data_IF_219587540012
#
_entry.id   IF_219587540012
#
_cell.length_a   1.000
_cell.length_b   1.000
_cell.length_c   1.000
_cell.angle_alpha   90.00
_cell.angle_beta   90.00
_cell.angle_gamma   90.00
#
_symmetry.space_group_name_H-M   'P 1'
#
loop_
_entity.id
_entity.type
_entity.pdbx_description
1 polymer ?
#
# COMPACT_ATOMS: atom_id res chain seq x y z
N UNK A 1 -30.35 -31.75 -5.71
CA UNK A 1 -30.41 -30.50 -5.57
C UNK A 1 -28.85 -30.43 -5.13
N UNK A 2 -28.04 -29.48 -6.04
CA UNK A 2 -26.57 -29.14 -6.10
C UNK A 2 -26.81 -28.03 -5.03
N UNK A 3 -26.06 -28.12 -4.25
CA UNK A 3 -25.72 -27.41 -3.44
C UNK A 3 -24.68 -26.68 -3.56
N UNK A 4 -24.87 -25.75 -4.12
CA UNK A 4 -23.15 -24.59 -4.44
C UNK A 4 -23.33 -24.02 -2.94
N UNK A 5 -22.12 -24.80 -2.63
CA UNK A 5 -21.01 -23.94 -1.49
C UNK A 5 -20.56 -23.09 -2.04
N UNK A 6 -20.73 -22.02 -1.50
CA UNK A 6 -20.09 -20.70 -1.44
C UNK A 6 -18.76 -20.66 -0.60
N UNK A 7 -17.90 -20.69 -1.67
CA UNK A 7 -16.42 -21.21 -0.76
C UNK A 7 -16.05 -19.56 -1.07
N UNK A 8 -15.68 -18.78 0.37
CA UNK A 8 -14.72 -17.78 0.12
C UNK A 8 -12.88 -18.16 -0.30
N UNK A 9 -12.46 -18.12 -1.07
CA UNK A 9 -11.55 -17.58 -1.50
C UNK A 9 -10.82 -16.53 -1.26
N UNK A 10 -9.39 -17.40 -0.44
CA UNK A 10 -8.38 -15.93 -0.05
C UNK A 10 -7.27 -15.95 -1.10
N UNK A 11 -6.90 -14.78 -1.72
CA UNK A 11 -5.13 -14.94 -2.43
C UNK A 11 -4.41 -14.60 -1.62
N UNK A 12 -2.93 -15.28 -1.69
CA UNK A 12 -1.84 -15.41 -1.28
C UNK A 12 -0.70 -14.38 -2.30
N UNK A 13 -0.04 -14.09 -2.11
CA UNK A 13 1.48 -13.80 -3.09
C UNK A 13 1.64 -15.17 -3.54
N UNK A 14 1.67 -16.43 -2.86
CA UNK A 14 1.84 -18.27 -3.39
C UNK A 14 1.01 -18.10 -4.17
N UNK A 15 -0.26 -17.80 -4.17
CA UNK A 15 -1.37 -18.52 -4.52
C UNK A 15 -2.95 -17.46 -4.97
N UNK A 16 -2.80 -16.95 -5.83
CA UNK A 16 -3.88 -16.07 -6.67
C UNK A 16 -4.09 -16.53 -7.96
N UNK A 17 -5.44 -16.08 -8.23
CA UNK A 17 -5.89 -16.41 -9.72
C UNK A 17 -5.27 -15.04 -10.25
N UNK A 18 -5.32 -14.83 -11.55
CA UNK A 18 -5.27 -14.07 -12.43
C UNK A 18 -6.48 -13.83 -13.08
N UNK A 19 -7.48 -12.74 -12.83
CA UNK A 19 -8.13 -12.15 -13.09
C UNK A 19 -8.62 -11.93 -14.30
N UNK A 20 -9.34 -12.06 -15.29
CA UNK A 20 -9.85 -11.56 -16.72
C UNK A 20 -10.65 -10.11 -16.54
N UNK A 21 -10.19 -9.06 -16.86
CA UNK A 21 -10.30 -7.47 -17.21
C UNK A 21 -10.69 -7.02 -18.46
N UNK A 22 -11.93 -6.73 -18.50
CA UNK A 22 -11.86 -5.97 -19.91
C UNK A 22 -12.63 -5.25 -19.39
N UNK A 23 -11.96 -3.91 -20.43
CA UNK A 23 -12.43 -2.63 -20.24
C UNK A 23 -12.69 -2.33 -21.78
N UNK A 24 -14.28 -1.69 -21.87
CA UNK A 24 -14.51 -1.42 -22.61
C UNK A 24 -14.89 0.20 -23.59
N UNK A 25 -13.96 0.66 -24.27
CA UNK A 25 -13.94 2.18 -24.54
C UNK A 25 -14.23 3.07 -23.90
N UNK A 26 -12.98 2.56 -23.13
CA UNK A 26 -12.33 3.59 -21.83
C UNK A 26 -10.76 3.63 -21.75
N UNK A 27 -10.21 4.65 -20.89
CA UNK A 27 -8.83 4.70 -20.34
C UNK A 27 -8.81 3.41 -19.59
N UNK A 28 -8.16 2.24 -19.00
CA UNK A 28 -8.21 1.27 -18.12
C UNK A 28 -7.16 2.00 -16.88
N UNK A 29 -6.18 3.13 -16.82
CA UNK A 29 -6.14 4.17 -15.68
C UNK A 29 -6.98 4.45 -14.77
N UNK A 30 -8.43 4.76 -15.19
CA UNK A 30 -8.27 5.44 -14.09
C UNK A 30 -10.07 4.28 -13.23
N UNK A 31 -10.09 3.29 -13.62
CA UNK A 31 -10.96 2.16 -12.90
C UNK A 31 -10.46 0.77 -13.10
N UNK A 32 -9.16 0.34 -13.47
CA UNK A 32 -9.18 -0.56 -13.85
C UNK A 32 -8.20 -1.32 -12.74
N UNK A 33 -8.75 -2.71 -12.38
CA UNK A 33 -8.55 -3.92 -11.58
C UNK A 33 -7.42 -4.47 -11.25
N UNK A 34 -6.37 -4.59 -11.21
CA UNK A 34 -5.48 -5.38 -11.45
C UNK A 34 -5.70 -6.67 -9.61
N UNK A 35 -5.48 -7.89 -10.21
CA UNK A 35 -4.72 -8.56 -9.12
C UNK A 35 -3.51 -8.12 -8.45
N UNK A 36 -3.91 -7.82 -7.10
CA UNK A 36 -2.86 -6.81 -6.06
C UNK A 36 -1.56 -7.70 -5.71
N UNK A 37 -1.78 -8.93 -5.66
CA UNK A 37 -0.90 -10.65 -5.16
C UNK A 37 0.21 -10.67 -6.65
N UNK A 38 -0.45 -10.64 -7.73
CA UNK A 38 0.72 -10.43 -8.90
C UNK A 38 1.33 -8.98 -9.22
N UNK A 39 0.42 -7.71 -8.74
CA UNK A 39 1.24 -6.80 -8.72
C UNK A 39 2.59 -6.98 -7.60
N UNK A 40 1.88 -7.07 -6.98
CA UNK A 40 3.42 -7.43 -5.53
C UNK A 40 4.48 -8.44 -5.83
N UNK A 41 4.34 -9.62 -6.08
CA UNK A 41 4.88 -10.37 -6.92
C UNK A 41 5.78 -10.01 -7.71
N UNK A 42 5.59 -9.32 -8.83
CA UNK A 42 6.47 -8.33 -9.56
C UNK A 42 7.15 -6.99 -9.21
N UNK A 43 7.13 -6.49 -8.20
CA UNK A 43 7.08 -4.90 -7.59
C UNK A 43 8.31 -5.18 -6.74
N UNK A 44 9.31 -4.32 -6.57
CA UNK A 44 10.32 -4.49 -5.51
C UNK A 44 9.95 -4.38 -3.90
N UNK A 45 10.36 -4.71 -2.75
CA UNK A 45 9.98 -4.11 -1.66
C UNK A 45 9.36 -3.07 -1.42
N UNK A 46 8.55 -2.75 -0.65
CA UNK A 46 7.79 -1.50 -0.37
C UNK A 46 8.05 -0.46 -2.32
N UNK A 47 7.87 -0.89 -3.24
CA UNK A 47 7.12 0.29 -4.22
C UNK A 47 6.13 0.52 -3.92
N UNK A 48 5.66 1.73 -4.14
CA UNK A 48 4.19 2.17 -4.34
C UNK A 48 3.31 1.96 -5.65
N UNK A 49 2.84 1.17 -5.92
CA UNK A 49 2.36 0.56 -7.22
C UNK A 49 0.70 0.64 -7.09
N UNK A 50 0.59 1.88 -8.34
CA UNK A 50 -0.98 2.30 -8.18
C UNK A 50 -1.73 1.48 -9.33
N UNK A 51 -2.58 1.31 -7.82
CA UNK A 51 -3.52 -0.07 -8.96
C UNK A 51 -5.25 0.33 -8.99
N UNK A 52 -5.63 1.41 -8.63
CA UNK A 52 -6.69 2.14 -8.82
C UNK A 52 -6.70 3.45 -8.13
N UNK A 53 -7.18 4.67 -9.18
CA UNK A 53 -7.12 5.32 -9.04
C UNK A 53 -8.80 6.24 -9.49
N UNK A 54 -8.01 7.07 -8.70
CA UNK A 54 -9.84 8.42 -8.31
C UNK A 54 -9.96 9.76 -8.39
N UNK A 55 -9.63 10.23 -9.39
CA UNK A 55 -9.21 11.99 -9.29
C UNK A 55 -7.72 11.80 -8.46
N UNK A 56 -7.22 12.36 -7.69
CA UNK A 56 -6.58 12.48 -6.58
C UNK A 56 -6.27 11.40 -5.56
N UNK A 57 -7.27 10.57 -5.40
CA UNK A 57 -7.11 9.55 -4.41
C UNK A 57 -6.88 8.57 -5.35
N UNK A 58 -5.58 7.16 -4.42
CA UNK A 58 -4.90 6.16 -4.91
C UNK A 58 -5.32 5.12 -4.12
N UNK A 59 -5.08 3.79 -4.66
CA UNK A 59 -5.11 2.39 -3.98
C UNK A 59 -3.65 2.48 -3.98
N UNK A 60 -2.47 1.83 -3.55
CA UNK A 60 -1.44 1.18 -3.82
C UNK A 60 -1.15 0.16 -3.49
N UNK A 61 -0.39 -0.88 -4.04
CA UNK A 61 0.00 -2.22 -3.65
C UNK A 61 1.04 -2.09 -3.40
N UNK A 62 2.13 -2.76 -2.11
CA UNK A 62 2.84 -2.91 -1.54
C UNK A 62 3.60 -4.09 -1.52
N UNK A 63 4.72 -4.92 -1.75
CA UNK A 63 5.56 -5.82 -1.32
C UNK A 63 6.05 -5.75 -0.39
N UNK A 64 5.34 -6.33 0.81
CA UNK A 64 6.19 -6.26 2.53
C UNK A 64 7.07 -7.31 2.18
N UNK A 65 8.48 -6.90 2.27
CA UNK A 65 9.92 -7.71 2.51
C UNK A 65 10.78 -6.73 3.26
N UNK A 66 11.16 -7.29 4.15
CA UNK A 66 12.82 -6.54 4.78
C UNK A 66 12.06 -5.42 5.75
N UNK A 67 12.56 -4.33 5.69
CA UNK A 67 12.38 -3.16 6.06
C UNK A 67 12.20 -1.69 5.29
N UNK A 68 11.43 -1.24 5.61
CA UNK A 68 11.12 -0.08 4.46
C UNK A 68 11.84 1.11 5.17
N UNK A 69 12.71 1.95 3.99
CA UNK A 69 12.46 3.27 4.27
C UNK A 69 11.25 4.13 5.65
N UNK A 70 11.48 4.81 6.06
CA UNK A 70 10.40 6.34 6.41
C UNK A 70 9.97 6.81 5.96
N UNK A 71 8.36 6.79 6.05
CA UNK A 71 7.76 7.70 5.14
C UNK A 71 6.86 8.28 6.28
N UNK A 72 6.07 9.27 5.23
CA UNK A 72 5.32 10.47 6.22
C UNK A 72 4.24 10.92 5.19
N UNK A 73 3.03 11.80 5.62
CA UNK A 73 2.66 12.20 5.10
C UNK A 73 1.58 13.44 5.52
N UNK A 74 1.31 14.28 4.46
CA UNK A 74 0.39 15.48 4.88
C UNK A 74 -0.96 15.21 5.34
N UNK A 75 -1.64 13.85 5.34
CA UNK A 75 -3.07 13.60 5.15
C UNK A 75 -2.64 12.48 6.23
N UNK A 76 -3.82 12.02 6.33
CA UNK A 76 -3.87 10.83 7.07
C UNK A 76 -3.85 9.43 5.73
N UNK A 77 -3.43 8.51 5.62
CA UNK A 77 -3.17 6.66 5.03
C UNK A 77 -3.56 6.16 5.76
N UNK A 78 -4.04 5.04 5.24
CA UNK A 78 -4.93 3.90 5.67
C UNK A 78 -4.20 2.53 4.80
N UNK A 79 -2.95 1.82 5.68
CA UNK A 79 -3.08 0.33 5.72
C UNK A 79 -3.46 -0.95 5.53
N UNK A 80 -3.74 -1.63 4.65
CA UNK A 80 -4.47 -2.76 5.04
C UNK A 80 -3.32 -4.14 4.58
N UNK A 81 -3.41 -5.20 5.48
CA UNK A 81 -2.36 -6.04 5.28
C UNK A 81 -3.61 -7.37 4.12
N UNK A 82 -2.91 -7.43 3.61
CA UNK A 82 -3.94 -8.44 2.29
C UNK A 82 -2.91 -9.93 2.00
N UNK A 83 -1.94 -9.96 2.81
CA UNK A 83 -0.70 -11.28 2.58
C UNK A 83 0.08 -11.03 3.66
N UNK A 84 0.80 -11.82 5.09
CA UNK A 84 1.68 -12.30 5.83
C UNK A 84 1.40 -11.11 6.79
N UNK A 85 2.37 -10.94 7.75
CA UNK A 85 2.75 -10.20 9.05
C UNK A 85 3.40 -8.95 8.61
N UNK A 86 2.89 -8.15 9.25
CA UNK A 86 3.56 -6.56 9.45
C UNK A 86 3.77 -5.73 10.51
N UNK A 87 5.01 -5.59 10.70
CA UNK A 87 5.20 -4.64 12.08
C UNK A 87 5.08 -3.24 11.42
N UNK A 88 4.48 -2.12 12.26
CA UNK A 88 4.63 -0.77 11.50
C UNK A 88 5.07 -0.26 12.86
N UNK A 89 6.16 0.75 12.92
CA UNK A 89 6.86 1.73 13.54
C UNK A 89 5.75 3.03 13.41
N UNK A 90 5.86 3.94 14.41
CA UNK A 90 5.44 5.07 14.48
C UNK A 90 5.88 5.57 15.25
N UNK A 91 6.06 6.96 14.65
CA UNK A 91 6.61 8.41 15.33
C UNK A 91 6.18 9.56 15.15
N UNK A 92 5.67 10.04 16.15
CA UNK A 92 4.73 11.68 16.20
C UNK A 92 6.17 12.19 15.99
N UNK A 93 6.32 13.31 14.68
CA UNK A 93 6.69 14.26 14.79
C UNK A 93 7.14 15.55 14.87
N UNK A 94 7.86 15.93 15.87
CA UNK A 94 8.59 17.23 16.31
C UNK A 94 8.06 18.49 15.67
N UNK A 95 8.57 18.48 14.15
CA UNK A 95 8.49 19.43 13.48
C UNK A 95 7.69 18.81 11.81
N UNK A 96 6.32 18.22 12.02
CA UNK A 96 6.23 17.55 10.73
C UNK A 96 5.98 18.61 9.67
N UNK A 97 5.45 19.83 9.47
CA UNK A 97 5.58 20.35 8.34
C UNK A 97 7.07 20.48 7.53
N UNK A 98 8.42 20.19 8.77
CA UNK A 98 9.57 20.35 7.82
C UNK A 98 9.89 18.99 6.78
N UNK A 99 8.80 18.39 7.10
CA UNK A 99 8.97 16.50 6.33
C UNK A 99 7.89 16.26 5.71
N UNK A 100 6.89 16.61 5.80
CA UNK A 100 5.79 16.57 4.81
C UNK A 100 4.81 17.97 5.08
N UNK A 101 5.44 18.96 3.93
CA UNK A 101 4.44 20.33 4.20
C UNK A 101 2.57 20.16 3.90
N UNK A 102 1.88 21.13 4.19
CA UNK A 102 0.72 20.84 4.40
C UNK A 102 0.00 20.91 3.21
N UNK A 103 0.71 21.20 2.39
CA UNK A 103 0.14 21.26 0.36
C UNK A 103 0.90 19.87 -0.33
N UNK A 104 1.62 19.01 0.72
CA UNK A 104 2.53 18.12 -0.16
C UNK A 104 1.01 16.89 -0.19
N UNK A 105 1.27 16.60 -1.77
CA UNK A 105 0.45 15.08 -2.17
C UNK A 105 1.24 13.98 -1.64
N UNK A 106 0.83 12.99 -1.71
CA UNK A 106 0.81 11.74 -1.28
C UNK A 106 1.92 11.60 -0.21
N UNK A 107 2.54 10.44 0.45
CA UNK A 107 3.71 10.34 1.02
C UNK A 107 4.74 10.39 0.65
N UNK A 108 5.74 10.90 1.54
CA UNK A 108 7.29 11.43 1.29
C UNK A 108 8.43 10.81 1.98
N UNK A 109 9.77 10.24 1.62
CA UNK A 109 11.00 9.61 2.21
C UNK A 109 11.09 10.89 3.62
N UNK A 110 11.28 10.23 4.81
CA UNK A 110 11.93 10.66 5.70
C UNK A 110 13.45 10.59 5.62
N UNK A 111 14.35 11.78 5.18
CA UNK A 111 15.87 11.42 5.18
C UNK A 111 16.69 10.91 6.44
N UNK A 112 16.14 10.00 6.44
CA UNK A 112 16.78 8.92 8.19
C UNK A 112 16.11 9.00 9.05
N UNK A 113 16.39 8.89 10.28
CA UNK A 113 15.34 8.49 11.54
C UNK A 113 15.05 9.90 11.86
N UNK A 114 13.26 9.66 12.16
CA UNK A 114 13.09 10.63 12.07
C UNK A 114 12.82 11.26 13.67
N UNK A 115 12.80 12.32 13.59
CA UNK A 115 13.02 12.88 15.17
C UNK A 115 11.67 13.58 15.22
N UNK A 116 11.14 12.78 16.75
CA UNK A 116 10.16 12.91 17.84
C UNK A 116 9.60 12.08 18.43
N UNK A 117 8.56 11.83 18.88
CA UNK A 117 8.45 10.47 20.05
C UNK A 117 7.53 9.56 19.59
N UNK A 118 8.38 8.42 19.93
CA UNK A 118 7.96 7.05 19.69
C UNK A 118 6.12 7.11 20.40
N UNK A 119 5.52 6.44 19.39
CA UNK A 119 3.80 6.48 18.87
C UNK A 119 3.73 4.91 19.76
N UNK A 120 4.20 4.01 18.98
CA UNK A 120 3.77 2.64 19.07
C UNK A 120 4.65 2.17 17.90
N UNK A 121 4.26 0.47 17.99
CA UNK A 121 4.53 -0.60 17.48
C UNK A 121 3.44 -1.28 16.95
N UNK A 122 2.40 -1.15 16.01
CA UNK A 122 1.95 -2.03 15.44
C UNK A 122 2.10 -3.64 15.27
N UNK A 123 1.82 -4.71 15.24
CA UNK A 123 1.56 -5.81 14.53
C UNK A 123 0.69 -6.20 13.86
N UNK A 124 0.28 -6.18 12.59
CA UNK A 124 -0.65 -6.19 12.20
C UNK A 124 -0.94 -7.78 11.08
N UNK A 125 -1.63 -8.38 11.04
CA UNK A 125 -1.96 -9.83 10.30
C UNK A 125 -3.14 -9.46 9.23
N UNK A 126 -3.09 -10.55 8.62
CA UNK A 126 -3.99 -10.57 6.92
C UNK A 126 -5.52 -10.07 7.62
N UNK A 127 -6.14 -9.14 7.18
CA UNK A 127 -7.56 -8.39 7.03
C UNK A 127 -7.08 -7.42 8.15
N UNK A 128 -6.17 -6.63 9.12
CA UNK A 128 -5.89 -6.09 9.65
C UNK A 128 -5.53 -5.03 8.83
N UNK A 129 -6.45 -3.47 9.65
CA UNK A 129 -5.91 -1.94 8.86
C UNK A 129 -5.02 -1.40 10.29
N UNK A 130 -4.23 -0.22 9.31
CA UNK A 130 -3.52 0.35 10.56
C UNK A 130 -3.42 1.78 9.77
N UNK A 131 -4.20 2.50 11.01
CA UNK A 131 -4.50 4.15 10.51
C UNK A 131 -2.66 4.56 10.47
N UNK A 132 -2.40 5.66 9.68
CA UNK A 132 -0.76 6.40 9.17
C UNK A 132 -1.31 8.18 9.71
N UNK A 133 -1.13 8.41 10.51
CA UNK A 133 -1.94 9.52 11.27
C UNK A 133 -0.90 10.40 10.43
N UNK A 134 -1.44 11.50 9.98
CA UNK A 134 -1.16 13.08 9.84
C UNK A 134 0.08 13.36 11.08
N UNK A 135 1.36 13.54 10.63
CA UNK A 135 2.17 14.22 10.74
C UNK A 135 3.17 13.69 12.27
N UNK A 136 2.85 11.63 11.72
CA UNK A 136 3.83 11.19 12.24
C UNK A 136 4.39 10.15 11.24
N UNK A 137 5.41 9.56 11.17
CA UNK A 137 6.41 9.19 10.61
C UNK A 137 6.07 7.71 10.78
N UNK A 138 6.25 6.62 9.88
CA UNK A 138 6.01 5.20 9.70
C UNK A 138 6.56 4.50 8.95
N UNK A 139 7.16 3.65 9.27
CA UNK A 139 7.91 2.36 8.68
C UNK A 139 7.56 1.08 8.79
N UNK A 140 7.67 0.06 7.74
CA UNK A 140 7.10 -0.86 8.10
C UNK A 140 8.41 -2.30 7.80
N UNK A 141 8.14 -3.00 8.89
CA UNK A 141 9.09 -4.34 8.88
C UNK A 141 8.04 -5.37 8.58
N UNK A 142 8.84 -6.25 7.91
CA UNK A 142 7.89 -8.06 7.25
C UNK A 142 9.52 -9.14 7.39
N UNK A 143 9.13 -9.77 8.10
CA UNK A 143 10.06 -11.35 8.47
C UNK A 143 10.29 -11.95 7.08
N UNK A 144 8.71 -11.90 5.93
CA UNK A 144 8.59 -12.56 5.44
C UNK A 144 7.69 -11.60 4.23
N UNK A 145 7.71 -12.30 2.94
CA UNK A 145 6.89 -11.62 1.86
C UNK A 145 5.82 -11.53 2.32
N UNK A 146 4.89 -10.54 2.03
CA UNK A 146 3.60 -10.35 2.05
C UNK A 146 3.00 -9.14 1.19
N UNK A 147 1.82 -8.62 1.39
CA UNK A 147 1.07 -7.86 0.74
C UNK A 147 0.36 -6.83 1.66
N UNK A 148 0.55 -5.37 1.41
CA UNK A 148 -0.30 -3.98 1.80
C UNK A 148 -0.85 -3.47 0.55
N UNK A 149 -1.89 -3.12 1.08
CA UNK A 149 -2.94 -2.31 0.45
C UNK A 149 -2.86 -0.68 1.24
N UNK A 150 -2.13 0.32 0.64
CA UNK A 150 -2.14 1.37 1.00
C UNK A 150 -3.01 2.15 0.33
N UNK A 151 -4.30 3.32 0.99
CA UNK A 151 -5.10 4.25 0.49
C UNK A 151 -4.58 5.79 1.08
N UNK A 152 -4.23 6.29 -0.39
CA UNK A 152 -3.57 7.60 -0.06
C UNK A 152 -3.86 8.97 -1.07
N UNK A 153 -3.04 9.45 -1.26
CA UNK A 153 -3.03 10.78 -2.36
C UNK A 153 -2.34 10.82 -3.40
N UNK A 154 -2.32 10.51 -4.46
CA UNK A 154 -1.14 10.52 -5.60
C UNK A 154 -0.24 11.25 -5.39
N UNK A 155 0.83 11.28 -5.30
CA UNK A 155 2.26 11.67 -4.73
C UNK A 155 3.55 11.25 -5.68
N UNK A 156 4.65 12.21 -5.20
CA UNK A 156 5.99 11.72 -5.76
C UNK A 156 6.57 10.10 -5.73
N UNK A 157 5.99 9.22 -4.33
CA UNK A 157 6.75 7.83 -4.38
C UNK A 157 5.94 6.78 -4.92
N UNK A 158 4.33 7.32 -5.82
CA UNK A 158 3.44 6.76 -6.27
C UNK A 158 3.85 6.28 -7.66
N UNK A 159 3.99 4.83 -8.18
CA UNK A 159 4.51 4.43 -9.16
C UNK A 159 3.19 3.48 -10.07
N UNK A 160 3.27 4.41 -11.31
CA UNK A 160 2.22 3.92 -11.83
C UNK A 160 2.40 3.13 -13.11
N UNK A 161 2.08 1.97 -13.00
CA UNK A 161 3.17 0.84 -13.73
C UNK A 161 2.02 -0.71 -13.95
N UNK A 162 1.06 -0.49 -13.38
CA UNK A 162 -0.33 -1.07 -13.18
C UNK A 162 -0.22 -2.01 -14.12
N UNK A 163 -0.40 -0.99 -15.55
CA UNK A 163 -1.29 -1.68 -17.00
C UNK A 163 0.41 -2.16 -17.44
N UNK A 164 1.49 -2.26 -17.30
CA UNK A 164 2.56 -3.11 -17.74
C UNK A 164 2.58 -4.76 -17.19
N UNK A 165 2.11 -4.42 -15.77
CA UNK A 165 2.19 -5.72 -15.12
C UNK A 165 0.68 -6.82 -16.07
N UNK A 166 -0.28 -6.09 -15.31
CA UNK A 166 -1.67 -6.84 -16.30
C UNK A 166 -2.25 -6.85 -17.69
N UNK A 167 -1.43 -6.57 -18.58
CA UNK A 167 -1.49 -6.75 -19.77
C UNK A 167 -0.60 -7.32 -20.37
N UNK A 168 0.37 -7.68 -19.79
CA UNK A 168 1.09 -8.65 -20.67
C UNK A 168 1.24 -10.37 -20.23
#
# INVERSE_FOLDING_TARGET
>A
MNSNQFRTVFGSLQDYEKGDLEIINDNPKYYAFSNIFEVASKSKPYEKVVVAMNQGYVIETLRSEGTSPWFAASHDEFAIVMDGVVEVDLVKLDNPGSVAPPDQQGSVLVGGEPQGRKMGLVKASRGHQVLLPKGAAYRFRANSPGVLMLQTILGPLSVQKWAEICYK
#
